data_IF_483240206239
#
_entry.id   IF_483240206239
#
_cell.length_a   1.000
_cell.length_b   1.000
_cell.length_c   1.000
_cell.angle_alpha   90.00
_cell.angle_beta   90.00
_cell.angle_gamma   90.00
#
_symmetry.space_group_name_H-M   'P 1'
#
loop_
_entity.id
_entity.type
_entity.pdbx_description
1 polymer ?
#
# COMPACT_ATOMS: atom_id res chain seq x y z
N UNK A 1 -11.47 -10.22 -5.69
CA UNK A 1 -11.83 -10.69 -7.05
C UNK A 1 -10.41 -9.67 -7.99
N UNK A 2 -10.86 -8.64 -7.69
CA UNK A 2 -10.64 -7.31 -8.91
C UNK A 2 -8.98 -7.45 -8.84
N UNK A 3 -8.38 -7.56 -8.02
CA UNK A 3 -6.72 -7.38 -7.61
C UNK A 3 -6.13 -8.03 -8.56
N UNK A 4 -6.26 -9.26 -8.42
CA UNK A 4 -5.75 -10.68 -8.80
C UNK A 4 -5.55 -10.51 -10.55
N UNK A 5 -7.04 -10.51 -11.05
CA UNK A 5 -7.08 -10.03 -12.69
C UNK A 5 -6.10 -8.97 -13.11
N UNK A 6 -6.12 -7.92 -12.71
CA UNK A 6 -5.73 -6.94 -12.42
C UNK A 6 -3.90 -6.55 -12.83
N UNK A 7 -3.99 -7.47 -11.62
CA UNK A 7 -2.36 -7.49 -11.30
C UNK A 7 -1.82 -8.47 -12.64
N UNK A 8 -1.93 -9.70 -12.62
CA UNK A 8 -1.95 -10.54 -13.04
C UNK A 8 -1.65 -10.17 -14.90
N UNK A 9 -2.63 -9.14 -15.28
CA UNK A 9 -2.44 -8.88 -16.39
C UNK A 9 -1.42 -7.61 -17.19
N UNK A 10 -0.75 -6.96 -15.71
CA UNK A 10 0.16 -6.43 -15.90
C UNK A 10 1.56 -6.68 -15.50
N UNK A 11 1.25 -7.90 -14.90
CA UNK A 11 2.54 -8.85 -14.72
C UNK A 11 2.95 -9.70 -16.17
N UNK A 12 2.09 -9.78 -16.90
CA UNK A 12 2.53 -10.51 -17.94
C UNK A 12 3.07 -9.70 -19.16
N UNK A 13 2.31 -8.37 -19.10
CA UNK A 13 3.11 -7.05 -20.29
C UNK A 13 4.62 -6.69 -19.70
N UNK A 14 4.87 -6.67 -18.51
CA UNK A 14 6.18 -6.79 -17.78
C UNK A 14 6.71 -5.33 -17.78
N UNK A 15 6.13 -4.23 -17.85
CA UNK A 15 6.12 -2.96 -18.07
C UNK A 15 7.85 -2.66 -17.68
N UNK A 16 9.09 -2.20 -18.44
CA UNK A 16 10.06 -1.62 -18.08
C UNK A 16 10.40 -0.55 -18.11
N UNK A 17 9.44 0.72 -18.61
CA UNK A 17 9.62 1.66 -18.33
C UNK A 17 9.24 2.61 -17.55
N UNK A 18 10.24 2.88 -16.57
CA UNK A 18 9.70 3.65 -15.16
C UNK A 18 9.21 4.55 -15.28
N UNK A 19 9.29 5.48 -16.22
CA UNK A 19 8.67 6.61 -16.29
C UNK A 19 6.99 6.45 -16.77
N UNK A 20 7.06 5.46 -17.59
CA UNK A 20 5.32 4.96 -18.24
C UNK A 20 4.65 4.55 -16.52
N UNK A 21 5.30 3.47 -16.12
CA UNK A 21 4.36 3.25 -14.52
C UNK A 21 4.38 4.36 -13.57
N UNK A 22 5.36 5.45 -13.47
CA UNK A 22 5.13 6.05 -13.12
C UNK A 22 3.48 7.13 -13.18
N UNK A 23 3.76 7.28 -14.42
CA UNK A 23 2.48 8.00 -14.89
C UNK A 23 1.32 7.50 -14.99
N UNK A 24 1.42 6.47 -15.19
CA UNK A 24 0.21 5.26 -14.92
C UNK A 24 -0.39 5.50 -13.55
N UNK A 25 0.43 5.36 -12.83
CA UNK A 25 0.34 5.64 -11.19
C UNK A 25 -0.01 6.61 -10.35
N UNK A 26 0.64 7.70 -11.05
CA UNK A 26 -0.04 9.06 -10.85
C UNK A 26 -1.42 9.90 -11.14
N UNK A 27 -1.76 8.68 -12.54
CA UNK A 27 -2.90 9.25 -13.20
C UNK A 27 -4.05 8.21 -12.26
N UNK A 28 -3.86 6.81 -11.97
CA UNK A 28 -4.58 6.31 -11.35
C UNK A 28 -4.97 6.88 -9.45
N UNK A 29 -4.32 7.88 -9.01
CA UNK A 29 -4.04 8.07 -7.62
C UNK A 29 -4.80 9.35 -7.77
N UNK A 30 -4.46 10.20 -8.97
CA UNK A 30 -5.36 10.99 -9.05
C UNK A 30 -7.07 11.07 -9.25
N UNK A 31 -7.26 9.98 -10.57
CA UNK A 31 -8.59 9.54 -10.51
C UNK A 31 -9.32 9.39 -9.51
N UNK A 32 -8.60 8.38 -8.79
CA UNK A 32 -9.06 7.75 -7.54
C UNK A 32 -9.07 8.67 -6.51
N UNK A 33 -8.23 9.85 -6.48
CA UNK A 33 -8.63 11.35 -5.11
C UNK A 33 -9.65 11.67 -5.67
N UNK A 34 -10.20 11.97 -7.04
CA UNK A 34 -11.42 13.20 -7.50
C UNK A 34 -12.63 11.79 -7.22
N UNK A 35 -12.79 10.66 -7.28
CA UNK A 35 -13.46 10.15 -7.54
C UNK A 35 -14.47 10.27 -6.03
N UNK A 36 -13.06 9.87 -5.17
CA UNK A 36 -13.53 9.82 -3.70
C UNK A 36 -13.90 10.65 -2.91
N UNK A 37 -13.25 11.72 -3.20
CA UNK A 37 -12.98 13.24 -3.06
C UNK A 37 -14.90 13.62 -3.42
N UNK A 38 -15.29 13.54 -4.42
CA UNK A 38 -16.77 14.08 -5.12
C UNK A 38 -17.83 13.39 -3.81
N UNK A 39 -17.70 12.23 -3.21
CA UNK A 39 -18.48 11.82 -2.01
C UNK A 39 -17.81 12.13 -0.55
N UNK A 40 -18.79 13.83 -0.43
CA UNK A 40 -18.36 14.31 0.37
C UNK A 40 -18.63 13.34 2.03
N UNK A 41 -17.84 12.27 2.31
CA UNK A 41 -18.58 11.96 3.81
C UNK A 41 -18.16 12.45 4.98
N UNK A 42 -18.84 12.33 5.80
CA UNK A 42 -18.58 12.98 7.21
C UNK A 42 -17.38 12.81 7.82
N UNK A 43 -16.42 13.64 8.59
CA UNK A 43 -15.08 13.66 8.88
C UNK A 43 -14.90 11.96 9.50
N UNK A 44 -13.97 11.96 9.12
CA UNK A 44 -13.33 10.66 9.93
C UNK A 44 -13.14 10.87 11.21
N UNK A 45 -13.89 9.69 12.18
CA UNK A 45 -13.57 9.57 13.22
C UNK A 45 -12.28 9.49 13.66
N UNK A 46 -11.72 9.98 14.93
CA UNK A 46 -10.55 9.46 14.81
C UNK A 46 -10.39 8.24 15.98
N UNK A 47 -9.98 7.51 14.95
CA UNK A 47 -9.68 5.76 15.19
C UNK A 47 -8.38 5.84 15.73
N UNK A 48 -8.68 5.08 17.13
CA UNK A 48 -8.05 4.93 17.88
C UNK A 48 -7.27 3.09 18.30
N UNK A 49 -6.11 2.57 18.29
CA UNK A 49 -6.48 1.05 18.28
C UNK A 49 -5.97 0.71 19.62
N UNK A 50 -6.29 -0.32 20.05
CA UNK A 50 -5.54 -0.73 21.37
C UNK A 50 -4.01 -1.78 20.98
N UNK A 51 -3.54 -1.95 22.13
CA UNK A 51 -2.24 -2.71 21.82
C UNK A 51 -2.80 -4.44 21.00
N UNK A 52 -3.41 -4.70 21.27
CA UNK A 52 -4.06 -5.78 20.77
C UNK A 52 -4.58 -6.20 19.24
N UNK A 53 -5.16 -4.67 19.21
CA UNK A 53 -5.14 -4.94 18.18
C UNK A 53 -3.89 -4.43 16.98
N UNK A 54 -3.34 -3.38 17.09
CA UNK A 54 -2.32 -2.97 16.88
C UNK A 54 -1.49 -4.66 16.18
N UNK A 55 -1.10 -5.52 17.54
CA UNK A 55 -0.72 -6.56 17.42
C UNK A 55 -1.03 -7.90 16.14
N UNK A 56 -2.31 -7.54 16.41
CA UNK A 56 -2.97 -8.82 15.30
C UNK A 56 -2.97 -8.33 14.33
N UNK A 57 -3.40 -7.06 13.95
CA UNK A 57 -2.56 -6.80 12.35
C UNK A 57 -1.55 -6.76 12.22
N UNK A 58 -0.71 -6.91 12.87
CA UNK A 58 1.14 -7.24 12.67
C UNK A 58 0.90 -8.92 12.50
N UNK A 59 0.27 -9.31 13.18
CA UNK A 59 0.32 -11.09 13.15
C UNK A 59 -0.46 -11.16 11.82
N UNK A 60 -1.48 -10.64 11.02
CA UNK A 60 -2.06 -11.17 10.24
C UNK A 60 -1.50 -11.07 8.47
N UNK A 61 -0.64 -9.48 8.78
CA UNK A 61 0.23 -9.09 7.62
C UNK A 61 1.23 -9.89 7.52
N UNK A 62 1.91 -10.60 9.01
CA UNK A 62 3.15 -10.83 9.20
C UNK A 62 2.87 -12.68 8.29
N UNK A 63 1.45 -12.88 8.56
CA UNK A 63 1.02 -14.69 8.19
C UNK A 63 0.66 -14.26 6.09
N UNK A 64 -0.18 -13.27 6.01
CA UNK A 64 -0.06 -13.05 4.28
C UNK A 64 0.89 -12.96 4.01
N UNK A 65 2.07 -12.28 4.03
CA UNK A 65 3.68 -12.21 3.90
C UNK A 65 3.91 -13.60 3.34
N UNK A 66 3.72 -14.38 4.95
CA UNK A 66 4.46 -15.73 4.93
C UNK A 66 3.80 -16.50 3.71
N UNK A 67 2.44 -16.35 3.66
CA UNK A 67 1.67 -17.04 2.79
C UNK A 67 2.42 -16.83 1.33
N UNK A 68 2.36 -15.68 1.14
CA UNK A 68 2.77 -14.92 0.03
C UNK A 68 4.39 -15.72 -0.74
N UNK A 69 5.38 -15.52 0.08
CA UNK A 69 6.38 -15.87 -0.01
C UNK A 69 6.62 -18.09 -0.32
N UNK A 70 5.80 -17.93 0.71
CA UNK A 70 5.66 -19.59 0.66
C UNK A 70 5.05 -20.40 -0.59
N UNK A 71 3.79 -19.40 -1.16
CA UNK A 71 3.16 -19.56 -2.85
C UNK A 71 3.83 -19.21 -3.22
N UNK A 72 4.87 -18.48 -3.51
CA UNK A 72 6.04 -17.98 -4.35
C UNK A 72 6.75 -18.70 -4.74
N UNK A 73 7.52 -19.38 -3.73
CA UNK A 73 8.38 -20.72 -3.85
C UNK A 73 7.89 -21.73 -4.43
N UNK A 74 6.46 -21.79 -4.40
CA UNK A 74 6.13 -23.40 -4.96
C UNK A 74 5.32 -23.33 -6.78
N UNK A 75 4.75 -21.57 -6.83
CA UNK A 75 4.11 -22.00 -7.87
C UNK A 75 4.76 -20.59 -8.62
N UNK A 76 6.32 -20.33 -8.24
CA UNK A 76 7.40 -19.60 -8.99
C UNK A 76 7.58 -18.06 -9.29
N UNK A 77 7.82 -17.11 -9.63
CA UNK A 77 8.79 -16.13 -9.22
C UNK A 77 7.18 -15.21 -9.89
N UNK A 78 7.21 -15.62 -11.57
CA UNK A 78 5.80 -14.79 -11.52
C UNK A 78 4.45 -14.84 -10.12
N UNK A 79 4.13 -15.80 -9.89
CA UNK A 79 2.69 -15.80 -9.06
C UNK A 79 3.39 -15.03 -7.61
N UNK A 80 4.79 -15.69 -7.23
CA UNK A 80 5.22 -14.57 -6.29
C UNK A 80 5.44 -12.80 -6.07
N UNK A 81 5.79 -12.30 -7.20
CA UNK A 81 5.03 -10.99 -7.72
C UNK A 81 3.64 -11.07 -7.68
N UNK A 82 2.68 -11.43 -8.31
CA UNK A 82 1.35 -11.38 -8.41
C UNK A 82 0.89 -10.79 -6.83
N UNK A 83 1.05 -12.27 -6.33
CA UNK A 83 0.45 -12.16 -4.93
C UNK A 83 1.04 -11.43 -4.16
N UNK A 84 2.06 -10.87 -4.27
CA UNK A 84 2.85 -9.64 -3.41
C UNK A 84 2.28 -8.46 -3.46
N UNK A 85 1.51 -7.86 -4.75
CA UNK A 85 0.47 -7.63 -4.78
C UNK A 85 -0.84 -6.69 -3.60
N UNK A 86 -0.96 -8.18 -2.96
CA UNK A 86 -2.12 -8.18 -1.99
C UNK A 86 -2.19 -6.77 -1.00
N UNK A 87 -3.08 -6.37 -0.88
CA UNK A 87 -3.23 -4.96 -0.15
C UNK A 87 -3.58 -5.91 1.34
N UNK A 88 -2.54 -6.68 2.05
CA UNK A 88 -2.98 -6.99 3.49
C UNK A 88 -2.98 -5.76 4.83
N UNK A 89 -2.35 -5.00 3.99
CA UNK A 89 -2.09 -3.78 5.66
C UNK A 89 -3.86 -3.00 5.19
N UNK A 90 -4.01 -2.63 4.31
CA UNK A 90 -5.44 -1.76 3.89
C UNK A 90 -6.53 -2.98 4.50
N UNK A 91 -6.40 -4.34 4.15
CA UNK A 91 -7.56 -4.76 4.12
C UNK A 91 -7.63 -5.16 5.82
N UNK A 92 -6.97 -5.42 6.80
CA UNK A 92 -6.56 -5.51 8.12
C UNK A 92 -7.34 -4.24 8.68
N UNK A 93 -6.97 -2.78 7.63
CA UNK A 93 -7.04 -1.72 8.63
C UNK A 93 -9.02 -1.40 8.39
N UNK A 94 -9.43 -1.86 7.10
CA UNK A 94 -10.94 -2.21 6.54
C UNK A 94 -11.91 -3.15 7.88
N UNK A 95 -11.00 -4.28 8.09
CA UNK A 95 -12.15 -5.24 9.06
C UNK A 95 -12.26 -4.49 10.21
N UNK A 96 -11.29 -3.73 10.90
CA UNK A 96 -10.68 -3.28 12.08
C UNK A 96 -12.01 -2.16 12.26
N UNK A 97 -11.86 -1.38 11.21
CA UNK A 97 -12.86 0.35 10.63
C UNK A 97 -13.74 -0.16 11.00
N UNK A 98 -14.84 -1.26 10.36
CA UNK A 98 -15.90 -1.84 10.12
C UNK A 98 -16.35 -2.68 11.35
N UNK A 99 -15.53 -3.62 12.15
CA UNK A 99 -16.05 -3.84 13.17
C UNK A 99 -16.34 -3.16 14.22
N UNK A 100 -14.86 -1.98 14.74
CA UNK A 100 -15.28 -1.53 15.71
C UNK A 100 -15.79 -0.13 15.40
N UNK A 101 -16.42 0.40 14.26
CA UNK A 101 -16.33 1.81 14.19
C UNK A 101 -17.80 1.70 13.20
N UNK A 102 -18.14 0.81 12.76
CA UNK A 102 -19.36 0.79 12.01
C UNK A 102 -18.70 1.13 10.33
N UNK A 103 -19.75 0.42 9.16
CA UNK A 103 -19.45 0.43 7.48
C UNK A 103 -19.17 2.12 7.23
N UNK A 104 -20.24 3.09 7.82
CA UNK A 104 -20.32 4.46 7.63
C UNK A 104 -18.90 5.37 8.05
N UNK A 105 -17.99 4.55 8.71
CA UNK A 105 -16.93 4.75 8.94
C UNK A 105 -15.38 4.35 8.00
N UNK A 106 -15.88 3.58 7.06
CA UNK A 106 -14.96 3.34 6.28
C UNK A 106 -14.89 4.14 4.70
N UNK A 107 -15.71 4.26 4.51
CA UNK A 107 -15.79 5.48 3.36
C UNK A 107 -14.68 6.90 3.59
N UNK A 108 -14.92 7.64 5.20
CA UNK A 108 -13.71 8.63 5.48
C UNK A 108 -12.28 8.39 5.08
N UNK A 109 -12.17 6.92 5.89
CA UNK A 109 -11.18 6.36 6.16
C UNK A 109 -10.34 6.36 4.73
N UNK A 110 -10.83 5.63 3.47
CA UNK A 110 -10.25 5.18 2.04
C UNK A 110 -10.57 6.49 1.32
N UNK A 111 -11.05 7.44 1.61
CA UNK A 111 -10.22 8.97 0.75
C UNK A 111 -9.07 8.92 1.17
N UNK A 112 -8.27 8.94 1.81
CA UNK A 112 -7.10 9.08 2.81
C UNK A 112 -5.95 8.15 1.71
N UNK A 113 -6.34 7.30 1.05
CA UNK A 113 -5.66 6.19 0.64
C UNK A 113 -5.27 6.17 -0.58
N UNK A 114 -5.59 7.41 -1.21
CA UNK A 114 -4.82 7.40 -2.79
C UNK A 114 -3.32 8.63 -2.52
N UNK A 115 -3.74 9.28 -2.13
CA UNK A 115 -2.61 10.21 -0.98
C UNK A 115 -1.28 9.01 -0.43
N UNK A 116 -1.87 8.27 0.75
CA UNK A 116 -1.25 7.84 1.37
C UNK A 116 -0.39 6.94 0.53
N UNK A 117 -0.59 6.33 -0.49
CA UNK A 117 -0.18 5.53 -1.74
C UNK A 117 1.01 6.03 -2.31
N UNK A 118 1.20 7.62 -1.99
CA UNK A 118 2.35 7.94 -2.92
C UNK A 118 3.93 7.82 -2.11
N UNK A 119 3.76 6.74 -0.76
CA UNK A 119 4.78 6.51 0.01
C UNK A 119 5.44 5.48 -0.93
N UNK A 120 4.34 4.52 -1.42
CA UNK A 120 5.19 3.24 -2.05
C UNK A 120 6.12 3.43 -2.78
N UNK A 121 5.37 4.34 -4.28
CA UNK A 121 6.93 4.82 -5.14
C UNK A 121 7.99 5.22 -4.95
N UNK A 122 8.12 6.05 -3.46
CA UNK A 122 9.02 6.57 -2.60
C UNK A 122 9.98 5.00 -2.33
N UNK A 123 9.54 4.72 -1.58
CA UNK A 123 10.35 3.38 -1.14
C UNK A 123 10.98 2.49 -2.47
N UNK A 124 10.21 2.21 -3.55
CA UNK A 124 10.50 1.64 -4.44
C UNK A 124 12.10 1.85 -4.94
N UNK A 125 11.68 3.45 -5.57
CA UNK A 125 12.64 4.69 -6.45
C UNK A 125 13.40 3.98 -5.31
N UNK A 126 13.37 4.54 -4.14
CA UNK A 126 15.10 4.90 -3.43
C UNK A 126 15.83 3.57 -2.91
N UNK A 127 14.91 1.98 -3.42
CA UNK A 127 15.25 0.83 -3.35
C UNK A 127 15.90 0.16 -4.25
N UNK A 128 15.90 1.05 -5.51
CA UNK A 128 16.43 0.91 -6.73
C UNK A 128 18.05 1.63 -6.93
N UNK A 129 17.67 2.66 -6.20
CA UNK A 129 19.28 2.84 -6.22
C UNK A 129 20.14 2.78 -4.61
N UNK A 130 19.38 2.29 -3.40
CA UNK A 130 20.20 2.20 -2.39
C UNK A 130 20.70 0.77 -2.49
N UNK A 131 19.58 -0.42 -3.09
CA UNK A 131 19.99 -1.71 -3.06
C UNK A 131 21.87 -2.06 -3.77
N UNK A 132 21.81 -1.55 -4.90
CA UNK A 132 23.22 -1.64 -5.47
C UNK A 132 24.33 -0.84 -4.91
N UNK A 133 24.39 0.03 -4.05
CA UNK A 133 25.12 0.98 -3.66
C UNK A 133 25.49 -0.31 -2.62
N UNK A 134 24.86 0.11 -1.45
CA UNK A 134 24.84 -0.59 0.70
C UNK A 134 24.23 -1.72 0.12
N UNK A 135 24.03 -2.17 -0.43
CA UNK A 135 23.66 -3.76 -0.50
C UNK A 135 21.92 -4.30 0.06
N UNK A 136 21.72 -5.14 0.81
CA UNK A 136 19.58 -5.25 0.48
C UNK A 136 19.41 -5.22 2.25
N UNK A 137 20.42 -5.14 2.86
CA UNK A 137 19.74 -4.68 4.60
C UNK A 137 20.48 -3.43 4.43
N UNK A 138 21.22 -2.83 4.33
CA UNK A 138 21.55 -1.74 4.93
C UNK A 138 20.30 -0.44 3.98
N UNK A 139 19.93 -0.88 2.34
CA UNK A 139 19.57 -0.32 1.70
C UNK A 139 17.63 -0.26 1.63
N UNK A 140 17.28 -1.07 2.58
CA UNK A 140 16.21 -1.21 2.91
C UNK A 140 15.77 -0.49 4.52
N UNK A 141 16.68 0.09 5.20
CA UNK A 141 16.31 0.68 6.26
C UNK A 141 16.25 2.32 5.44
N UNK A 142 17.51 2.35 4.88
CA UNK A 142 17.73 3.73 3.84
C UNK A 142 16.07 4.01 2.94
N UNK A 143 15.65 2.90 2.32
CA UNK A 143 14.44 3.51 1.43
C UNK A 143 13.03 3.51 2.65
N UNK A 144 13.39 2.94 3.70
CA UNK A 144 12.45 2.83 4.58
C UNK A 144 12.29 4.20 5.48
N UNK A 145 13.39 4.71 5.67
CA UNK A 145 13.39 6.54 5.79
C UNK A 145 13.12 7.16 5.53
N UNK A 146 13.59 7.30 3.65
CA UNK A 146 12.93 7.71 2.68
C UNK A 146 11.37 7.73 2.55
N UNK A 147 10.85 6.72 2.64
CA UNK A 147 9.21 6.67 2.98
C UNK A 147 8.75 7.36 3.83
N UNK A 148 9.28 7.23 5.30
CA UNK A 148 8.93 7.57 6.46
C UNK A 148 8.39 9.46 6.23
N UNK A 149 10.13 9.81 5.87
CA UNK A 149 9.82 11.58 5.63
C UNK A 149 9.24 12.26 4.46
N UNK A 150 8.59 10.87 3.40
CA UNK A 150 7.24 11.45 2.45
C UNK A 150 6.43 11.03 3.19
N UNK A 151 6.10 10.08 4.16
CA UNK A 151 4.82 9.74 4.89
C UNK A 151 4.89 11.36 5.62
N UNK A 152 5.27 11.60 6.68
CA UNK A 152 5.50 13.06 7.35
C UNK A 152 5.45 13.93 6.28
N UNK A 153 6.06 14.32 5.51
CA UNK A 153 5.70 15.66 4.16
C UNK A 153 4.02 15.48 3.86
N UNK A 154 4.06 14.11 3.46
CA UNK A 154 2.20 14.03 3.27
C UNK A 154 1.32 14.39 4.71
N UNK A 155 1.69 14.39 5.76
CA UNK A 155 0.90 14.46 6.82
C UNK A 155 0.60 15.89 7.07
N UNK A 156 1.54 17.22 6.73
CA UNK A 156 1.22 18.48 6.47
C UNK A 156 0.93 18.61 5.41
N UNK A 157 0.39 18.01 4.50
CA UNK A 157 -0.24 18.62 3.28
C UNK A 157 -2.04 18.70 3.76
N UNK A 158 -2.68 19.75 4.01
CA UNK A 158 -4.13 20.20 3.93
C UNK A 158 -5.34 19.11 3.40
N UNK A 159 -4.59 18.38 3.10
CA UNK A 159 -5.33 16.97 2.99
C UNK A 159 -5.72 16.09 3.09
N UNK A 160 -4.97 15.54 4.25
CA UNK A 160 -4.88 14.75 5.12
C UNK A 160 -5.55 14.96 6.53
#
# INVERSE_FOLDING_TARGET
MPWLVIVSVIAKNKPTNLFFVLFVFVLVITVSHFILKKNQSEKAVAISYTTLQTIGRGVFAGFVITLIVFLGKILGPFWGGVLSAFPASISSAFILVHWNYGSSNLFPTIQRLPIGALVIPAFAISAMFFFPVVGFIIGTFLSLAVSLIVSFLLSKVKSF
#
